data_IF_016720654016
#
_entry.id   IF_016720654016
#
_cell.length_a   1.000
_cell.length_b   1.000
_cell.length_c   1.000
_cell.angle_alpha   90.00
_cell.angle_beta   90.00
_cell.angle_gamma   90.00
#
_symmetry.space_group_name_H-M   'P 1'
#
loop_
_entity.id
_entity.type
_entity.pdbx_description
1 polymer ?
#
# COMPACT_ATOMS: atom_id res chain seq x y z
N UNK A 1 -19.48 -12.80 -5.01
CA UNK A 1 -18.14 -11.83 -4.27
C UNK A 1 -17.94 -10.56 -5.37
N UNK A 2 -18.26 -9.74 -5.02
CA UNK A 2 -18.20 -8.24 -5.67
C UNK A 2 -16.51 -7.92 -5.46
N UNK A 3 -15.61 -7.72 -6.18
CA UNK A 3 -14.46 -7.03 -5.98
C UNK A 3 -14.63 -5.61 -5.34
N UNK A 4 -14.04 -5.01 -4.41
CA UNK A 4 -13.85 -3.86 -3.96
C UNK A 4 -13.72 -2.41 -4.98
N UNK A 5 -12.71 -2.71 -5.83
CA UNK A 5 -11.97 -2.02 -7.12
C UNK A 5 -12.94 -2.29 -8.29
N UNK A 6 -13.02 -1.35 -9.00
CA UNK A 6 -14.31 -1.36 -10.44
C UNK A 6 -13.09 -1.02 -11.45
N UNK A 7 -12.27 -2.07 -11.97
CA UNK A 7 -11.37 -1.87 -13.10
C UNK A 7 -12.03 -1.41 -14.19
N UNK A 8 -12.12 -0.27 -15.04
CA UNK A 8 -12.58 0.07 -16.30
C UNK A 8 -12.96 -0.80 -17.08
N UNK A 9 -13.59 -1.01 -18.24
CA UNK A 9 -13.62 -1.87 -19.30
C UNK A 9 -11.95 -1.01 -20.57
N UNK A 10 -11.77 -2.14 -21.14
CA UNK A 10 -10.81 -1.83 -22.39
C UNK A 10 -11.59 -0.56 -23.31
N UNK A 11 -10.78 0.45 -23.49
CA UNK A 11 -11.44 1.61 -23.92
C UNK A 11 -9.84 2.37 -24.61
N UNK A 12 -9.76 2.54 -26.11
CA UNK A 12 -8.58 3.30 -26.67
C UNK A 12 -7.51 2.95 -26.58
N UNK A 13 -6.21 3.33 -25.92
CA UNK A 13 -5.08 2.89 -25.61
C UNK A 13 -4.90 2.00 -24.34
N UNK A 14 -6.07 2.28 -23.57
CA UNK A 14 -6.04 1.37 -21.72
C UNK A 14 -6.36 -0.13 -22.45
N UNK A 15 -5.75 -1.08 -21.70
CA UNK A 15 -6.23 -2.67 -21.56
C UNK A 15 -5.75 -2.85 -20.13
N UNK A 16 -7.23 -3.25 -19.66
CA UNK A 16 -6.81 -3.58 -18.14
C UNK A 16 -5.90 -4.75 -17.69
N UNK A 17 -5.85 -6.22 -18.94
CA UNK A 17 -4.51 -6.42 -18.16
C UNK A 17 -3.64 -5.86 -18.03
N UNK A 18 -3.10 -5.02 -18.48
CA UNK A 18 -1.76 -3.91 -17.78
C UNK A 18 -2.07 -3.21 -16.39
N UNK A 19 -3.25 -2.79 -16.26
CA UNK A 19 -3.49 -2.39 -15.28
C UNK A 19 -3.20 -3.17 -13.91
N UNK A 20 -2.73 -2.48 -12.80
CA UNK A 20 -1.67 -3.21 -11.42
C UNK A 20 -1.82 -2.37 -10.23
N UNK A 21 -2.48 -2.52 -9.02
CA UNK A 21 -2.76 -1.44 -7.92
C UNK A 21 -0.83 -1.40 -7.26
N UNK A 22 -0.53 -0.23 -7.70
CA UNK A 22 0.66 -0.33 -6.77
C UNK A 22 1.17 0.07 -4.89
N UNK A 23 -0.51 0.72 -4.61
CA UNK A 23 -0.24 0.69 -3.41
C UNK A 23 0.07 -0.60 -2.24
N UNK A 24 0.69 0.02 -1.44
CA UNK A 24 1.06 -0.76 -0.25
C UNK A 24 0.55 -0.64 1.21
N UNK A 25 0.37 -1.24 2.14
CA UNK A 25 -0.16 -0.66 3.63
C UNK A 25 0.71 -1.64 4.27
N UNK A 26 1.55 -1.17 5.75
CA UNK A 26 2.28 -1.54 6.63
C UNK A 26 1.74 -0.98 7.91
N UNK A 27 1.69 -1.85 8.92
CA UNK A 27 1.30 -2.56 10.43
C UNK A 27 2.08 -2.63 11.05
N UNK A 28 2.38 -1.82 12.19
CA UNK A 28 3.90 -2.33 13.53
C UNK A 28 2.86 -2.30 15.15
N UNK A 29 2.59 -3.14 15.78
CA UNK A 29 2.59 -3.29 16.79
C UNK A 29 3.09 -4.01 18.14
N UNK A 30 3.28 -3.46 19.33
CA UNK A 30 3.67 -3.75 20.33
C UNK A 30 2.73 -4.88 21.10
N UNK A 31 3.34 -6.32 21.91
CA UNK A 31 2.35 -6.67 22.46
C UNK A 31 2.70 -6.61 24.36
N UNK A 32 3.40 -5.63 24.37
CA UNK A 32 3.48 -5.20 25.59
C UNK A 32 2.69 -4.10 26.58
N UNK A 33 1.44 -3.56 25.74
CA UNK A 33 0.91 -2.55 25.79
C UNK A 33 1.48 -0.72 26.44
N UNK A 34 2.87 -1.10 26.62
CA UNK A 34 3.69 0.15 26.42
C UNK A 34 3.61 1.73 25.80
N UNK A 35 3.29 2.30 25.45
CA UNK A 35 3.42 3.17 24.63
C UNK A 35 5.17 3.72 24.96
N UNK A 36 5.46 3.68 23.59
CA UNK A 36 6.76 4.19 23.27
C UNK A 36 6.89 4.55 22.00
N UNK A 37 7.97 5.58 21.93
CA UNK A 37 8.52 5.87 20.66
C UNK A 37 8.32 5.59 19.43
N UNK A 38 9.32 4.45 19.79
CA UNK A 38 10.12 3.15 18.77
C UNK A 38 9.42 2.73 18.06
N UNK A 39 8.05 2.59 18.27
CA UNK A 39 6.81 1.95 17.29
C UNK A 39 6.67 3.12 16.25
N UNK A 40 6.90 4.13 16.35
CA UNK A 40 6.73 5.47 15.43
C UNK A 40 7.71 5.75 14.49
N UNK A 41 9.05 4.65 15.18
CA UNK A 41 10.24 4.52 14.39
C UNK A 41 10.21 3.28 13.28
N UNK A 42 10.06 2.63 13.56
CA UNK A 42 9.71 1.42 12.85
C UNK A 42 8.36 1.59 11.90
N UNK A 43 6.98 2.20 12.46
CA UNK A 43 5.66 2.21 11.52
C UNK A 43 7.34 3.30 9.86
N UNK A 44 7.45 4.50 10.27
CA UNK A 44 8.03 5.16 9.32
C UNK A 44 9.32 4.35 8.69
N UNK A 45 10.22 3.34 9.31
CA UNK A 45 10.81 2.55 8.27
C UNK A 45 9.83 1.63 7.48
N UNK A 46 8.78 0.98 8.17
CA UNK A 46 7.98 0.12 7.13
C UNK A 46 7.70 0.69 5.86
N UNK A 47 7.55 2.39 6.04
CA UNK A 47 6.84 3.07 5.21
C UNK A 47 8.00 3.15 4.01
N UNK A 48 8.64 3.95 4.44
CA UNK A 48 10.04 3.47 3.31
C UNK A 48 10.49 2.09 2.78
N UNK A 49 10.15 1.55 3.75
CA UNK A 49 10.15 -0.04 2.53
C UNK A 49 9.25 -0.46 1.38
N UNK A 50 7.79 0.57 1.19
CA UNK A 50 7.00 0.86 0.35
C UNK A 50 7.36 1.66 -0.75
N UNK A 51 8.52 2.60 -0.70
CA UNK A 51 8.38 3.31 -1.16
C UNK A 51 8.77 3.15 -3.00
N UNK A 52 9.13 1.73 -3.21
CA UNK A 52 8.74 0.85 -4.58
C UNK A 52 7.07 0.78 -4.78
N UNK A 53 6.75 0.67 -4.11
CA UNK A 53 4.99 0.47 -4.74
C UNK A 53 4.10 2.03 -4.54
N UNK A 54 4.71 3.61 -4.03
CA UNK A 54 4.05 4.21 -4.14
C UNK A 54 4.12 4.61 -5.77
N UNK A 55 3.13 5.84 -6.45
CA UNK A 55 3.59 6.66 -7.59
C UNK A 55 4.65 7.43 -7.12
N UNK A 56 5.26 6.73 -7.80
CA UNK A 56 6.81 7.93 -7.84
C UNK A 56 7.27 9.06 -9.11
N UNK A 57 7.21 10.53 -9.06
CA UNK A 57 7.15 10.71 -10.06
C UNK A 57 7.89 12.32 -9.90
#
# INVERSE_FOLDING_TARGET
MTAFSSVPQAQGLYDPNFEHDACGVAFVATLTGVASHEIVVQALTALRNLDHRGASG
#
